data_IF_362023214389
#
_entry.id   IF_362023214389
#
_cell.length_a   1.000
_cell.length_b   1.000
_cell.length_c   1.000
_cell.angle_alpha   90.00
_cell.angle_beta   90.00
_cell.angle_gamma   90.00
#
_symmetry.space_group_name_H-M   'P 1'
#
loop_
_entity.id
_entity.type
_entity.pdbx_description
1 polymer ?
#
# COMPACT_ATOMS: atom_id res chain seq x y z
N UNK A 1 -2.90 15.08 15.77
CA UNK A 1 -3.56 14.84 14.11
C UNK A 1 -1.61 14.71 13.91
N UNK A 2 -1.03 13.74 13.53
CA UNK A 2 -0.31 13.52 12.38
C UNK A 2 0.18 14.25 11.43
N UNK A 3 1.04 15.15 10.72
CA UNK A 3 0.54 15.76 9.27
C UNK A 3 1.62 14.61 8.44
N UNK A 4 0.86 13.76 7.82
CA UNK A 4 1.32 13.23 6.78
C UNK A 4 2.50 13.96 5.83
N UNK A 5 3.45 13.61 5.36
CA UNK A 5 3.76 14.41 4.90
C UNK A 5 3.54 15.10 3.26
N UNK A 6 3.56 16.07 3.17
CA UNK A 6 3.21 16.83 1.48
C UNK A 6 3.32 15.83 0.96
N UNK A 7 4.56 15.39 0.34
CA UNK A 7 4.60 14.30 -0.49
C UNK A 7 3.63 13.42 -0.21
N UNK A 8 3.55 12.59 0.45
CA UNK A 8 2.75 11.76 0.61
C UNK A 8 1.08 11.91 -0.18
N UNK A 9 0.57 12.82 -0.03
CA UNK A 9 -0.88 13.60 -0.20
C UNK A 9 -0.85 13.85 -1.81
N UNK A 10 0.81 14.15 -2.53
CA UNK A 10 0.89 14.36 -3.56
C UNK A 10 1.26 12.72 -4.68
N UNK A 11 1.48 11.44 -3.91
CA UNK A 11 1.37 10.55 -4.17
C UNK A 11 0.44 9.82 -4.45
N UNK A 12 -0.60 9.70 -3.16
CA UNK A 12 -1.85 9.28 -3.22
C UNK A 12 -3.00 10.03 -4.60
N UNK A 13 -2.46 12.09 -4.73
CA UNK A 13 -3.38 11.99 -5.45
C UNK A 13 -3.01 11.52 -7.25
N UNK A 14 -1.68 11.75 -7.36
CA UNK A 14 -0.73 10.79 -8.25
C UNK A 14 -1.66 9.21 -8.59
N UNK A 15 -1.48 8.12 -7.76
CA UNK A 15 -2.17 7.05 -8.15
C UNK A 15 -3.68 7.38 -8.13
N UNK A 16 -4.60 8.40 -7.79
CA UNK A 16 -5.88 8.49 -8.04
C UNK A 16 -6.28 9.00 -9.19
N UNK A 17 -5.29 9.90 -10.09
CA UNK A 17 -5.19 9.94 -11.34
C UNK A 17 -4.68 9.59 -12.06
N UNK A 18 -3.97 8.43 -12.22
CA UNK A 18 -3.72 6.89 -12.55
C UNK A 18 -4.78 6.25 -13.06
N UNK A 19 -5.46 5.93 -11.80
CA UNK A 19 -6.97 5.21 -11.68
C UNK A 19 -7.68 5.80 -12.46
N UNK A 20 -8.33 7.11 -12.39
CA UNK A 20 -9.08 7.67 -12.93
C UNK A 20 -8.89 7.60 -14.44
N UNK A 21 -7.90 8.13 -15.03
CA UNK A 21 -7.65 8.75 -16.49
C UNK A 21 -7.78 6.85 -17.14
N UNK A 22 -7.04 6.18 -16.58
CA UNK A 22 -7.55 4.45 -17.16
C UNK A 22 -8.67 4.12 -17.68
N UNK A 23 -9.80 4.06 -16.95
CA UNK A 23 -11.09 3.90 -16.74
C UNK A 23 -10.63 2.44 -16.08
N UNK A 24 -9.75 2.25 -15.71
CA UNK A 24 -9.30 0.93 -14.45
C UNK A 24 -10.22 1.02 -13.20
N UNK A 25 -10.41 2.23 -12.30
CA UNK A 25 -11.18 2.79 -11.45
C UNK A 25 -12.61 1.97 -11.69
N UNK A 26 -13.37 2.08 -12.56
CA UNK A 26 -14.80 1.32 -12.68
C UNK A 26 -14.55 -0.47 -12.71
N UNK A 27 -13.37 -0.79 -13.28
CA UNK A 27 -13.42 -2.27 -12.67
C UNK A 27 -12.60 -2.63 -11.72
N UNK A 28 -12.01 -2.08 -11.38
CA UNK A 28 -11.65 -3.03 -10.20
C UNK A 28 -13.00 -2.13 -8.87
N UNK A 29 -14.05 -1.37 -9.09
CA UNK A 29 -14.73 -1.17 -8.35
C UNK A 29 -16.11 -2.34 -8.45
N UNK A 30 -16.53 -2.46 -9.73
CA UNK A 30 -17.12 -3.33 -10.59
C UNK A 30 -16.93 -4.85 -9.61
N UNK A 31 -15.72 -5.11 -9.52
CA UNK A 31 -15.67 -6.48 -8.73
C UNK A 31 -15.02 -6.30 -7.24
N UNK A 32 -15.43 -5.04 -6.84
CA UNK A 32 -15.41 -5.28 -5.35
C UNK A 32 -17.19 -5.43 -4.84
N UNK A 33 -17.34 -6.00 -3.60
CA UNK A 33 -18.44 -6.43 -3.28
C UNK A 33 -19.37 -5.06 -3.03
N UNK A 34 -18.80 -3.74 -2.94
CA UNK A 34 -19.85 -2.84 -2.12
C UNK A 34 -19.88 -1.89 -3.19
N UNK A 35 -20.09 -1.75 -4.18
CA UNK A 35 -20.59 -0.71 -4.83
C UNK A 35 -21.84 -0.57 -5.77
N UNK A 36 -22.60 0.84 -5.16
CA UNK A 36 -23.77 1.34 -5.39
C UNK A 36 -23.34 2.16 -6.46
N UNK A 37 -22.50 3.46 -6.72
CA UNK A 37 -22.42 4.47 -7.43
C UNK A 37 -20.70 4.68 -7.15
N UNK A 38 -20.15 4.74 -8.42
CA UNK A 38 -18.45 5.17 -8.71
C UNK A 38 -18.37 6.36 -7.87
N UNK A 39 -19.11 7.30 -8.42
CA UNK A 39 -18.56 8.47 -8.18
C UNK A 39 -18.84 9.15 -6.42
N UNK A 40 -18.89 7.99 -5.82
CA UNK A 40 -18.80 8.07 -4.18
C UNK A 40 -17.16 7.66 -3.69
N UNK A 41 -16.60 7.31 -4.84
CA UNK A 41 -14.97 7.29 -4.63
C UNK A 41 -14.26 8.33 -4.93
N UNK A 42 -13.40 9.06 -4.29
CA UNK A 42 -13.01 10.22 -4.02
C UNK A 42 -11.33 10.44 -3.98
N UNK A 43 -10.96 9.74 -3.66
CA UNK A 43 -9.53 9.75 -3.53
C UNK A 43 -8.87 7.85 -2.97
N UNK A 44 -7.62 8.10 -2.66
CA UNK A 44 -6.57 6.91 -2.47
C UNK A 44 -5.90 7.59 -1.32
N UNK A 45 -5.76 6.50 -0.44
CA UNK A 45 -4.75 6.53 0.93
C UNK A 45 -3.94 5.78 0.87
N UNK A 46 -2.81 5.23 1.16
CA UNK A 46 -2.00 3.97 1.64
C UNK A 46 -2.13 3.81 3.25
N UNK A 47 -2.29 2.57 2.77
CA UNK A 47 -2.67 1.55 3.59
C UNK A 47 -1.30 0.56 4.16
N UNK A 48 -0.75 0.70 5.43
CA UNK A 48 0.24 0.13 5.85
C UNK A 48 0.26 -0.87 6.55
N UNK A 49 0.69 -2.39 6.49
CA UNK A 49 0.51 -3.49 7.42
C UNK A 49 1.57 -4.42 7.67
N UNK A 50 2.10 -4.19 8.39
CA UNK A 50 3.29 -5.16 9.13
C UNK A 50 3.28 -6.40 9.90
N UNK A 51 4.10 -7.13 9.29
CA UNK A 51 3.42 -8.84 9.30
C UNK A 51 5.03 -9.24 9.62
N UNK A 52 5.02 -10.19 10.68
CA UNK A 52 6.20 -11.36 11.00
C UNK A 52 5.68 -12.37 10.48
N UNK A 53 6.27 -13.00 9.49
CA UNK A 53 6.37 -14.25 9.32
C UNK A 53 6.91 -15.57 10.32
N UNK A 54 6.20 -15.88 11.17
CA UNK A 54 6.97 -16.62 12.47
C UNK A 54 7.76 -18.05 12.11
N UNK A 55 7.28 -18.27 10.51
CA UNK A 55 8.22 -19.44 9.99
C UNK A 55 9.41 -19.23 9.78
N UNK A 56 9.71 -18.22 8.97
CA UNK A 56 11.08 -17.90 8.16
C UNK A 56 12.21 -16.63 9.42
N UNK A 57 11.17 -15.93 10.40
CA UNK A 57 11.37 -15.12 11.22
C UNK A 57 11.66 -13.55 10.11
N UNK A 58 11.10 -13.65 9.18
CA UNK A 58 11.15 -12.37 8.54
C UNK A 58 9.91 -11.65 8.76
N UNK A 59 10.42 -10.06 9.09
CA UNK A 59 9.58 -8.80 9.18
C UNK A 59 9.24 -8.05 7.55
N UNK A 60 8.40 -7.79 7.66
CA UNK A 60 7.63 -7.05 6.13
C UNK A 60 6.97 -5.82 6.61
N UNK A 61 6.48 -4.92 5.99
CA UNK A 61 5.48 -3.93 5.81
C UNK A 61 4.62 -4.49 4.41
N UNK A 62 3.42 -4.60 4.19
CA UNK A 62 2.92 -4.74 3.40
C UNK A 62 2.49 -2.93 2.80
N UNK A 63 2.51 -2.12 2.27
CA UNK A 63 1.81 -1.17 1.28
C UNK A 63 0.89 -1.10 0.30
N UNK A 64 -0.30 -0.50 0.67
CA UNK A 64 -1.13 -1.08 -0.42
C UNK A 64 -2.22 0.29 -0.36
N UNK A 65 -3.07 0.45 -1.55
CA UNK A 65 -3.86 1.30 -1.44
C UNK A 65 -5.24 1.37 -1.34
N UNK A 66 -6.18 2.24 -0.80
CA UNK A 66 -7.42 2.03 -0.34
C UNK A 66 -8.13 2.90 -1.26
N UNK A 67 -8.72 2.85 -1.54
CA UNK A 67 -9.72 3.87 -2.53
C UNK A 67 -10.83 4.28 -1.86
N UNK A 68 -11.04 5.70 -1.14
CA UNK A 68 -11.43 6.11 -0.23
C UNK A 68 -12.98 6.58 -0.95
N UNK A 69 -14.20 6.18 -0.26
CA UNK A 69 -15.32 7.15 -0.53
C UNK A 69 -15.73 8.00 0.26
N UNK A 70 -16.74 8.43 0.31
CA UNK A 70 -17.29 10.09 0.49
C UNK A 70 -17.94 9.38 2.31
N UNK A 71 -18.23 8.71 2.34
CA UNK A 71 -18.75 7.60 3.39
C UNK A 71 -17.95 7.14 4.26
N UNK A 72 -18.29 6.50 5.26
CA UNK A 72 -16.75 5.84 6.25
C UNK A 72 -17.47 4.36 5.56
N UNK A 73 -17.82 3.71 4.59
CA UNK A 73 -17.65 2.33 4.19
C UNK A 73 -16.31 1.34 4.38
N UNK A 74 -16.32 0.39 3.98
CA UNK A 74 -15.03 -0.35 3.98
C UNK A 74 -14.13 0.39 2.34
N UNK A 75 -13.23 0.56 2.43
CA UNK A 75 -12.31 1.03 1.35
C UNK A 75 -12.37 -0.20 0.48
N UNK A 76 -12.35 0.25 -0.93
CA UNK A 76 -11.75 -0.59 -2.02
C UNK A 76 -10.53 -1.07 -2.13
N UNK A 77 -9.92 -2.16 -2.28
CA UNK A 77 -8.54 -2.64 -2.77
C UNK A 77 -8.05 -2.73 -3.83
N UNK A 78 -7.96 -3.02 -4.34
CA UNK A 78 -7.06 -3.02 -6.29
C UNK A 78 -6.76 -4.80 -5.95
N UNK A 79 -7.55 -5.33 -6.31
CA UNK A 79 -7.31 -7.14 -6.83
C UNK A 79 -7.12 -7.94 -7.79
N UNK A 80 -5.69 -7.41 -8.65
CA UNK A 80 -5.28 -6.85 -10.15
C UNK A 80 -6.17 -8.93 -10.38
N UNK A 81 -5.40 -9.49 -9.91
CA UNK A 81 -6.19 -11.03 -10.15
C UNK A 81 -7.65 -11.19 -10.33
N UNK A 82 -8.33 -10.82 -9.81
CA UNK A 82 -10.28 -10.60 -10.03
C UNK A 82 -10.70 -9.67 -11.33
N UNK A 83 -9.75 -9.05 -12.11
CA UNK A 83 -10.14 -8.63 -13.22
C UNK A 83 -9.46 -9.16 -14.97
N UNK A 84 -8.25 -9.90 -14.48
CA UNK A 84 -7.73 -11.06 -15.62
C UNK A 84 -7.08 -11.49 -15.28
N UNK A 85 -6.80 -12.64 -15.43
CA UNK A 85 -6.20 -13.74 -15.35
C UNK A 85 -4.42 -14.00 -16.07
N UNK A 86 -4.51 -12.99 -16.84
CA UNK A 86 -3.37 -13.18 -17.55
C UNK A 86 -2.33 -12.26 -16.99
N UNK A 87 -1.66 -12.59 -16.78
CA UNK A 87 0.03 -12.49 -16.17
C UNK A 87 0.63 -11.14 -16.36
N UNK A 88 0.62 -10.94 -17.60
CA UNK A 88 1.07 -9.96 -18.60
C UNK A 88 0.54 -8.74 -18.12
N UNK A 89 -1.06 -8.79 -18.44
CA UNK A 89 -1.98 -7.88 -18.24
C UNK A 89 -1.80 -7.10 -16.72
N UNK A 90 -1.81 -8.12 -15.76
CA UNK A 90 -1.48 -7.70 -14.40
C UNK A 90 -0.98 -7.05 -14.51
N UNK A 91 0.65 -6.82 -14.43
CA UNK A 91 1.78 -6.73 -14.41
C UNK A 91 1.79 -5.15 -15.48
N UNK A 92 1.13 -5.05 -16.26
CA UNK A 92 0.77 -3.67 -16.75
C UNK A 92 -0.18 -2.90 -16.39
N UNK A 93 -1.19 -3.36 -15.75
CA UNK A 93 -2.38 -2.88 -15.44
C UNK A 93 -2.10 -2.31 -13.61
N UNK A 94 -0.95 -3.05 -12.77
CA UNK A 94 -0.24 -2.89 -11.71
C UNK A 94 0.69 -1.76 -12.18
N UNK A 95 1.71 -1.61 -12.97
CA UNK A 95 2.45 -0.81 -13.58
C UNK A 95 1.35 0.65 -13.65
N UNK A 96 0.85 0.98 -14.38
CA UNK A 96 0.05 2.13 -14.50
C UNK A 96 -0.73 2.34 -13.27
N UNK A 97 -1.40 1.92 -12.55
CA UNK A 97 -1.63 2.27 -11.34
C UNK A 97 -0.59 3.27 -10.56
N UNK A 98 0.62 2.33 -10.30
CA UNK A 98 1.44 2.90 -10.08
C UNK A 98 3.32 3.81 -10.63
N UNK A 99 2.46 4.26 -11.80
CA UNK A 99 2.93 4.94 -12.67
C UNK A 99 3.54 6.38 -11.94
N UNK A 100 4.72 6.75 -11.31
CA UNK A 100 5.13 7.60 -10.92
C UNK A 100 5.22 7.65 -9.83
N UNK A 101 5.49 6.23 -8.89
CA UNK A 101 5.97 6.32 -7.62
C UNK A 101 6.88 5.41 -7.57
N UNK A 102 7.81 5.98 -7.47
CA UNK A 102 9.53 5.28 -7.31
C UNK A 102 9.57 4.30 -5.58
N UNK A 103 10.42 3.66 -6.06
CA UNK A 103 10.95 2.71 -5.24
C UNK A 103 11.17 3.70 -3.34
N UNK A 104 12.05 4.73 -3.82
CA UNK A 104 12.31 5.86 -2.72
C UNK A 104 11.14 6.17 -1.89
N UNK A 105 10.06 6.87 -2.53
CA UNK A 105 8.95 7.20 -2.20
C UNK A 105 8.09 5.80 -1.26
N UNK A 106 8.02 4.79 -1.58
CA UNK A 106 7.79 3.38 -0.95
C UNK A 106 8.68 3.32 0.42
N UNK A 107 9.72 3.73 0.29
CA UNK A 107 10.92 3.64 1.41
C UNK A 107 10.55 4.58 2.54
N UNK A 108 10.31 5.85 1.92
CA UNK A 108 9.60 6.67 2.74
C UNK A 108 8.60 6.49 3.25
N UNK A 109 7.42 6.12 2.89
CA UNK A 109 6.32 5.61 3.07
C UNK A 109 6.05 4.79 4.33
N UNK A 110 6.97 3.27 4.19
CA UNK A 110 7.45 2.19 5.13
C UNK A 110 8.07 3.35 6.24
N UNK A 111 8.99 4.06 6.09
CA UNK A 111 9.62 4.77 7.14
C UNK A 111 8.38 5.65 8.37
N UNK A 112 7.87 6.62 7.65
CA UNK A 112 6.78 7.21 8.58
C UNK A 112 5.96 6.46 9.46
N UNK A 113 5.76 5.37 8.37
CA UNK A 113 4.67 4.41 9.53
C UNK A 113 5.22 3.65 10.38
N UNK A 114 6.19 2.61 10.07
CA UNK A 114 7.19 2.57 11.22
C UNK A 114 7.60 3.03 12.49
N UNK A 115 7.90 4.47 12.15
CA UNK A 115 7.82 5.46 13.05
C UNK A 115 6.73 5.24 14.08
N UNK A 116 5.44 5.60 13.31
CA UNK A 116 4.23 5.33 13.86
C UNK A 116 3.93 4.33 15.11
N UNK A 117 4.04 3.28 14.51
CA UNK A 117 4.18 1.56 15.20
C UNK A 117 4.69 1.89 16.11
N UNK A 118 6.46 2.76 16.14
CA UNK A 118 7.25 2.88 17.54
C UNK A 118 6.39 3.63 18.34
N UNK A 119 5.95 4.39 17.69
CA UNK A 119 5.64 5.37 19.05
C UNK A 119 3.95 5.11 19.66
N UNK A 120 3.72 3.73 18.98
CA UNK A 120 2.42 2.80 19.79
C UNK A 120 0.78 3.79 19.25
N UNK A 121 1.03 4.44 18.40
CA UNK A 121 -0.18 5.36 17.12
C UNK A 121 -0.50 4.02 16.24
N UNK A 122 -0.18 2.70 16.05
CA UNK A 122 -0.64 1.79 15.90
C UNK A 122 -0.87 1.12 16.52
N UNK A 123 -1.73 0.20 16.87
CA UNK A 123 -1.52 -1.20 17.98
C UNK A 123 -0.60 -2.50 17.25
N UNK A 124 0.09 -3.13 17.90
CA UNK A 124 0.98 -4.12 17.65
C UNK A 124 1.08 -5.39 19.09
N UNK A 125 1.36 -6.27 18.85
CA UNK A 125 1.62 -7.43 19.72
C UNK A 125 2.90 -7.52 20.02
N UNK A 126 3.42 -8.21 21.25
CA UNK A 126 4.66 -7.67 21.58
C UNK A 126 5.81 -8.58 20.50
N UNK A 127 5.06 -9.45 19.67
CA UNK A 127 5.97 -9.82 18.83
C UNK A 127 6.76 -9.20 17.42
N UNK A 128 5.69 -8.28 16.94
CA UNK A 128 5.57 -7.29 16.14
C UNK A 128 5.97 -5.59 16.60
N UNK A 129 6.08 -5.82 18.10
CA UNK A 129 6.95 -4.51 18.92
C UNK A 129 8.49 -4.86 18.94
N UNK A 130 9.04 -5.94 19.20
CA UNK A 130 10.37 -6.39 18.72
C UNK A 130 10.79 -6.52 17.75
N UNK A 131 10.16 -6.74 16.71
CA UNK A 131 10.17 -7.08 14.89
C UNK A 131 10.31 -5.58 15.04
N UNK A 132 9.73 -4.46 15.28
CA UNK A 132 9.48 -3.16 14.31
C UNK A 132 10.60 -2.58 15.01
N UNK A 133 11.75 -2.88 16.17
CA UNK A 133 12.31 -2.45 16.45
C UNK A 133 13.82 -2.44 16.27
N UNK A 134 13.26 -4.03 14.91
CA UNK A 134 14.60 -4.00 14.41
C UNK A 134 14.23 -3.57 12.72
N UNK A 135 13.39 -3.64 12.63
CA UNK A 135 12.64 -2.98 11.07
C UNK A 135 12.97 -1.55 11.07
N UNK A 136 12.80 -0.99 12.30
CA UNK A 136 12.86 0.61 11.92
C UNK A 136 14.23 0.96 11.52
N UNK A 137 15.16 0.55 12.16
CA UNK A 137 16.37 1.23 11.99
C UNK A 137 16.82 0.63 10.79
N UNK A 138 16.46 -0.65 10.33
CA UNK A 138 17.06 -1.12 9.01
C UNK A 138 16.17 -0.24 7.55
N UNK A 139 15.34 0.44 7.95
CA UNK A 139 14.62 1.06 6.97
C UNK A 139 15.01 2.64 6.90
N UNK A 140 15.83 2.90 8.22
CA UNK A 140 16.37 4.26 8.17
C UNK A 140 17.90 4.18 7.56
N UNK A 141 18.17 2.93 7.45
CA UNK A 141 19.89 2.56 7.26
C UNK A 141 19.72 2.37 5.61
N UNK A 142 18.68 2.35 4.52
CA UNK A 142 18.55 2.18 3.52
C UNK A 142 18.64 -0.02 3.34
N UNK A 143 18.94 -0.91 4.37
CA UNK A 143 18.80 -2.17 4.23
C UNK A 143 17.69 -2.54 4.13
N UNK A 144 16.44 -2.18 3.84
CA UNK A 144 15.32 -2.98 2.98
C UNK A 144 15.30 -2.75 1.60
N UNK A 145 14.41 -4.23 1.21
CA UNK A 145 14.10 -4.09 -0.58
C UNK A 145 12.67 -3.75 -0.16
N UNK A 146 12.22 -3.20 -1.67
CA UNK A 146 11.16 -2.91 -2.34
C UNK A 146 10.61 -3.97 -3.11
N UNK A 147 9.39 -4.43 -3.00
CA UNK A 147 8.99 -5.57 -4.34
C UNK A 147 7.53 -5.26 -4.59
N UNK A 148 7.58 -4.76 -5.33
CA UNK A 148 5.83 -4.84 -6.31
C UNK A 148 5.20 -5.72 -6.46
N UNK A 149 4.16 -6.73 -6.06
CA UNK A 149 3.66 -7.32 -6.11
C UNK A 149 2.44 -7.18 -7.32
N UNK A 150 2.18 -7.87 -8.33
CA UNK A 150 1.66 -7.31 -9.69
C UNK A 150 -0.21 -7.69 -9.41
N UNK A 151 -0.08 -9.20 -9.09
CA UNK A 151 -1.03 -9.11 -8.68
C UNK A 151 -2.64 -8.80 -7.93
N UNK A 152 -1.36 -7.89 -6.85
CA UNK A 152 -2.37 -7.12 -5.68
C UNK A 152 -1.97 -5.73 -5.62
N UNK A 153 -1.16 -5.28 -6.89
CA UNK A 153 -1.12 -3.70 -6.68
C UNK A 153 -0.27 -3.36 -5.71
N UNK A 154 0.29 -4.57 -4.42
CA UNK A 154 0.83 -3.94 -3.16
C UNK A 154 2.19 -4.17 -3.23
N UNK A 155 3.12 -2.97 -3.02
CA UNK A 155 4.14 -2.76 -2.45
C UNK A 155 4.53 -4.01 -0.96
N UNK A 156 5.95 -4.36 -1.31
CA UNK A 156 6.04 -5.61 0.14
C UNK A 156 7.54 -4.70 0.23
N UNK A 157 8.15 -4.32 1.64
CA UNK A 157 9.10 -4.07 1.91
C UNK A 157 9.68 -5.20 3.33
N UNK A 158 10.96 -4.98 3.35
CA UNK A 158 11.45 -6.21 4.09
C UNK A 158 13.18 -5.99 3.91
N UNK A 159 13.72 -6.78 5.04
CA UNK A 159 15.33 -6.71 4.74
C UNK A 159 15.34 -8.14 4.45
N UNK A 160 16.64 -8.03 3.93
CA UNK A 160 17.23 -9.11 3.03
C UNK A 160 17.70 -9.94 3.88
N UNK A 161 17.61 -11.40 4.12
CA UNK A 161 18.46 -11.97 4.72
C UNK A 161 20.04 -12.05 4.19
#
# INVERSE_FOLDING_TARGET
>A
MYHKPQRYKELEDRVWQNLNRSKLLPQILARSAHVNDISNYVGVEFHDEFQLNTRTNEYMMWIQIYIRHKEPVQPATPKIYRLTEDITQQQRICAQIWDGVSEEDIRCIAQSSAEEYSKGDKWMDVSQKISMARFLPAIKEGRVCVELIPTLAQYKVYVKK
#
